data_IF_745179800095
#
_entry.id   IF_745179800095
#
_cell.length_a   1.000
_cell.length_b   1.000
_cell.length_c   1.000
_cell.angle_alpha   90.00
_cell.angle_beta   90.00
_cell.angle_gamma   90.00
#
_symmetry.space_group_name_H-M   'P 1'
#
loop_
_entity.id
_entity.type
_entity.pdbx_description
1 polymer ?
#
# COMPACT_ATOMS: atom_id res chain seq x y z
N UNK A 1 -4.01 -27.94 1.10
CA UNK A 1 -3.94 -26.38 1.71
C UNK A 1 -4.21 -26.55 -0.29
N UNK A 2 -5.15 -25.83 -0.83
CA UNK A 2 -5.23 -25.59 -2.04
C UNK A 2 -4.92 -24.70 -1.82
N UNK A 3 -3.11 -24.59 -2.51
CA UNK A 3 -2.76 -23.47 -3.05
C UNK A 3 -3.40 -22.74 -4.33
N UNK A 4 -4.23 -21.83 -4.22
CA UNK A 4 -5.05 -21.51 -5.25
C UNK A 4 -3.29 -20.35 -5.87
N UNK A 5 -3.12 -20.92 -7.05
CA UNK A 5 -2.04 -20.35 -7.74
C UNK A 5 -2.78 -18.58 -8.12
N UNK A 6 -2.10 -17.42 -7.27
CA UNK A 6 -2.22 -16.54 -7.63
C UNK A 6 -2.27 -15.48 -8.84
N UNK A 7 -3.07 -15.35 -9.52
CA UNK A 7 -3.38 -14.85 -10.86
C UNK A 7 -1.73 -13.90 -11.29
N UNK A 8 -1.03 -14.08 -11.88
CA UNK A 8 0.58 -13.20 -12.26
C UNK A 8 0.03 -12.11 -13.89
N UNK A 9 -1.19 -13.08 -14.32
CA UNK A 9 -1.77 -12.34 -15.38
C UNK A 9 -0.73 -10.51 -15.71
N UNK A 10 -0.86 -10.20 -16.97
CA UNK A 10 -0.80 -8.84 -16.77
C UNK A 10 -1.82 -7.89 -16.45
N UNK A 11 -3.09 -8.07 -16.42
CA UNK A 11 -4.62 -7.83 -15.99
C UNK A 11 -4.21 -7.39 -14.31
N UNK A 12 -3.83 -8.84 -13.68
CA UNK A 12 -3.76 -9.00 -12.42
C UNK A 12 -2.72 -7.99 -11.91
N UNK A 13 -1.40 -8.52 -12.67
CA UNK A 13 -0.34 -7.09 -12.44
C UNK A 13 -1.10 -5.92 -11.72
N UNK A 14 -1.52 -5.12 -13.29
CA UNK A 14 -2.43 -3.43 -13.37
C UNK A 14 -2.82 -3.64 -12.25
N UNK A 15 -3.80 -4.25 -11.74
CA UNK A 15 -4.58 -4.39 -10.51
C UNK A 15 -4.40 -3.64 -9.61
N UNK A 16 -3.28 -4.85 -9.13
CA UNK A 16 -2.17 -4.61 -7.90
C UNK A 16 -1.55 -3.61 -7.97
N UNK A 17 -1.27 -2.99 -8.80
CA UNK A 17 -0.07 -1.43 -8.99
C UNK A 17 -1.53 -0.49 -8.70
N UNK A 18 -2.59 -0.19 -9.32
CA UNK A 18 -3.76 0.39 -9.02
C UNK A 18 -3.84 0.47 -7.47
N UNK A 19 -4.44 -0.76 -6.75
CA UNK A 19 -4.30 -0.52 -5.86
C UNK A 19 -3.25 -0.43 -4.93
N UNK A 20 -2.00 -0.83 -5.31
CA UNK A 20 -1.27 -0.15 -4.11
C UNK A 20 -0.58 0.83 -4.25
N UNK A 21 -1.09 2.11 -5.43
CA UNK A 21 -1.12 3.45 -5.32
C UNK A 21 -2.39 4.08 -4.62
N UNK A 22 -3.51 3.76 -4.73
CA UNK A 22 -4.72 3.68 -3.53
C UNK A 22 -4.20 3.81 -2.29
N UNK A 23 -3.74 2.83 -1.37
CA UNK A 23 -2.93 2.42 -0.99
C UNK A 23 -1.91 3.88 -0.21
N UNK A 24 -1.23 4.31 -1.02
CA UNK A 24 -0.14 5.30 -0.50
C UNK A 24 -1.21 6.37 -0.91
N UNK A 25 -2.07 6.59 -1.46
CA UNK A 25 -3.07 8.05 -1.35
C UNK A 25 -3.61 8.04 0.29
N UNK A 26 -4.23 6.55 0.83
CA UNK A 26 -4.52 6.35 1.79
C UNK A 26 -4.04 6.49 3.06
N UNK A 27 -2.28 6.29 2.72
CA UNK A 27 -1.31 6.74 3.97
C UNK A 27 -1.14 8.17 4.12
N UNK A 28 -0.83 8.85 2.80
CA UNK A 28 -0.36 10.31 2.97
C UNK A 28 -1.71 10.92 3.68
N UNK A 29 -2.89 10.53 3.33
CA UNK A 29 -3.79 11.53 3.87
C UNK A 29 -4.29 11.34 5.57
N UNK A 30 -3.87 9.64 6.09
CA UNK A 30 -3.69 9.38 7.43
C UNK A 30 -2.19 10.66 8.22
N UNK A 31 -1.11 10.40 7.48
CA UNK A 31 -0.44 11.10 7.79
C UNK A 31 -0.88 12.39 7.84
N UNK A 32 -1.02 13.54 7.14
CA UNK A 32 -2.10 14.35 7.05
C UNK A 32 -2.73 15.14 8.32
N UNK A 33 -3.33 13.80 8.71
CA UNK A 33 -4.92 13.99 9.80
C UNK A 33 -3.85 13.85 11.53
N UNK A 34 -2.90 13.19 11.00
CA UNK A 34 -1.70 12.96 12.59
C UNK A 34 -1.41 14.12 12.44
N UNK A 35 -0.95 14.79 11.58
CA UNK A 35 -0.48 16.28 11.90
C UNK A 35 -1.71 17.48 12.31
N UNK A 36 -2.68 17.59 11.91
CA UNK A 36 -4.10 18.13 12.44
C UNK A 36 -4.54 17.73 13.19
N UNK A 37 -4.45 16.19 14.26
CA UNK A 37 -5.02 15.71 15.28
C UNK A 37 -4.46 16.20 16.40
N UNK A 38 -4.99 16.53 17.28
CA UNK A 38 -4.77 16.98 19.26
C UNK A 38 -4.89 15.74 19.80
N UNK A 39 -5.18 14.69 19.87
CA UNK A 39 -5.52 13.79 21.02
C UNK A 39 -4.91 12.49 20.38
N UNK A 40 -3.71 12.44 21.18
CA UNK A 40 -2.90 11.55 21.39
C UNK A 40 -3.35 10.11 20.94
N UNK A 41 -3.97 9.68 21.65
CA UNK A 41 -5.11 7.85 21.21
C UNK A 41 -5.40 8.03 19.75
N UNK A 42 -5.78 9.16 18.88
CA UNK A 42 -6.29 8.94 17.65
C UNK A 42 -5.45 8.90 16.74
N UNK A 43 -4.14 9.54 16.83
CA UNK A 43 -2.72 9.77 16.01
C UNK A 43 -2.55 8.27 16.50
N UNK A 44 -2.33 7.57 17.84
CA UNK A 44 -1.66 6.02 17.86
C UNK A 44 -2.40 5.25 17.22
N UNK A 45 -3.92 5.56 17.23
CA UNK A 45 -4.84 5.08 15.99
C UNK A 45 -4.44 4.68 15.00
N UNK A 46 -4.48 5.83 14.11
CA UNK A 46 -3.82 6.57 12.71
C UNK A 46 -2.50 5.35 12.55
N UNK A 47 -1.64 5.61 13.07
CA UNK A 47 -0.44 4.87 13.16
C UNK A 47 -0.58 3.41 13.08
N UNK A 48 -1.34 2.89 13.71
CA UNK A 48 -1.31 1.37 13.91
C UNK A 48 -2.51 1.70 12.52
N UNK A 49 -2.74 1.61 11.59
CA UNK A 49 -3.84 1.79 10.65
C UNK A 49 -2.40 1.97 9.48
N UNK A 50 -1.87 2.97 9.33
CA UNK A 50 -0.55 2.86 8.65
C UNK A 50 0.51 1.84 8.32
N UNK A 51 0.75 1.61 9.66
CA UNK A 51 0.84 0.21 9.75
C UNK A 51 0.94 -0.99 9.26
N UNK A 52 -0.36 -1.21 9.31
CA UNK A 52 -1.25 -2.41 8.84
C UNK A 52 -1.14 -2.04 7.30
N UNK A 53 -1.32 -0.93 6.70
CA UNK A 53 -1.21 -0.72 4.72
C UNK A 53 0.16 -0.89 4.58
N UNK A 54 0.79 -0.51 5.49
CA UNK A 54 2.06 -0.75 5.08
C UNK A 54 2.60 -2.34 4.82
N UNK A 55 2.17 -3.10 5.76
CA UNK A 55 2.46 -4.03 5.66
C UNK A 55 1.84 -4.89 4.24
N UNK A 56 0.55 -4.69 3.95
CA UNK A 56 -0.03 -4.83 2.75
C UNK A 56 0.53 -4.47 1.39
N UNK A 57 1.23 -3.01 1.28
CA UNK A 57 2.07 -2.68 0.18
C UNK A 57 3.14 -3.28 -0.14
N UNK A 58 3.79 -3.81 1.16
CA UNK A 58 4.81 -4.65 0.70
C UNK A 58 4.28 -6.23 0.24
N UNK A 59 3.38 -6.85 0.84
CA UNK A 59 2.65 -8.08 0.44
C UNK A 59 2.32 -8.02 -1.14
N UNK A 60 2.20 -6.89 -1.45
CA UNK A 60 1.81 -6.91 -2.63
C UNK A 60 3.12 -6.09 -3.59
N UNK A 61 3.80 -5.64 -3.27
CA UNK A 61 5.43 -6.15 -4.06
C UNK A 61 5.96 -6.94 -3.84
N UNK A 62 6.00 -8.20 -2.80
CA UNK A 62 6.13 -9.30 -3.02
C UNK A 62 5.86 -9.99 -3.79
N UNK A 63 4.49 -10.28 -4.49
CA UNK A 63 3.99 -10.99 -5.28
C UNK A 63 4.63 -10.98 -6.95
N UNK A 64 5.28 -9.51 -6.83
CA UNK A 64 5.72 -9.34 -8.38
C UNK A 64 7.56 -9.07 -7.96
N UNK A 65 8.36 -9.50 -7.25
CA UNK A 65 9.84 -9.56 -7.17
C UNK A 65 10.40 -9.02 -8.18
N UNK A 66 10.12 -9.45 -10.03
CA UNK A 66 10.82 -8.84 -10.65
C UNK A 66 10.41 -7.83 -11.57
N UNK A 67 9.67 -7.07 -10.30
CA UNK A 67 9.17 -5.65 -10.97
C UNK A 67 9.73 -4.61 -10.33
N UNK A 68 10.74 -3.47 -11.10
CA UNK A 68 11.26 -2.36 -10.82
C UNK A 68 10.83 -1.55 -9.92
N UNK A 69 11.30 -0.70 -8.92
CA UNK A 69 10.60 0.06 -7.98
C UNK A 69 9.88 1.43 -8.75
N UNK A 70 10.39 1.99 -9.56
CA UNK A 70 9.87 3.12 -10.43
C UNK A 70 8.34 2.42 -11.25
N UNK A 71 8.53 1.26 -11.20
CA UNK A 71 7.09 0.61 -12.05
C UNK A 71 5.65 0.99 -10.36
N UNK A 72 6.22 1.02 -9.66
CA UNK A 72 5.17 1.25 -8.72
C UNK A 72 5.19 2.37 -8.32
N UNK A 73 6.03 3.18 -7.85
CA UNK A 73 6.48 4.27 -7.71
C UNK A 73 5.97 5.49 -8.97
N UNK A 74 5.00 5.35 -9.41
CA UNK A 74 4.70 6.40 -10.65
C UNK A 74 5.70 7.16 -10.61
N UNK A 75 6.51 7.25 -12.20
CA UNK A 75 7.51 8.11 -12.29
C UNK A 75 6.99 9.62 -11.12
N UNK A 76 7.62 10.19 -10.53
CA UNK A 76 7.55 11.55 -9.38
C UNK A 76 7.07 12.84 -10.59
N UNK A 77 6.66 12.85 -11.06
CA UNK A 77 6.05 14.30 -11.10
C UNK A 77 4.78 14.68 -10.81
#
# INVERSE_FOLDING_TARGET
MDVKDEDKSEESKQNHIIYYKSLTKIIKNMENEIEDEGEPAVKEHLKSRIDAIEKDRQRIRDLFPDMKREEWDDNAD
#
